data_IF_341165356517
#
_entry.id   IF_341165356517
#
_cell.length_a   1.000
_cell.length_b   1.000
_cell.length_c   1.000
_cell.angle_alpha   90.00
_cell.angle_beta   90.00
_cell.angle_gamma   90.00
#
_symmetry.space_group_name_H-M   'P 1'
#
loop_
_entity.id
_entity.type
_entity.pdbx_description
1 polymer ?
#
# COMPACT_ATOMS: atom_id res chain seq x y z
N UNK A 1 0.25 19.96 -15.43
CA UNK A 1 0.52 20.90 -13.94
C UNK A 1 1.66 20.20 -13.18
N UNK A 2 2.69 20.88 -12.73
CA UNK A 2 4.03 20.37 -11.60
C UNK A 2 3.01 19.52 -10.14
N UNK A 3 3.05 18.33 -9.90
CA UNK A 3 2.28 18.51 -8.48
C UNK A 3 3.41 19.65 -7.31
N UNK A 4 2.30 20.41 -7.09
CA UNK A 4 2.71 20.47 -5.49
C UNK A 4 3.92 19.97 -4.56
N UNK A 5 5.08 20.64 -4.45
CA UNK A 5 6.30 19.63 -3.79
C UNK A 5 5.44 19.65 -2.20
N UNK A 6 5.33 17.83 -1.54
CA UNK A 6 5.35 17.71 -0.51
C UNK A 6 3.15 16.67 -0.51
N UNK A 7 2.92 17.15 -2.07
CA UNK A 7 1.76 16.39 -2.35
C UNK A 7 1.67 15.07 -1.98
N UNK A 8 0.91 13.69 -1.65
CA UNK A 8 1.25 12.41 -1.51
C UNK A 8 0.07 12.32 -2.99
N UNK A 9 0.42 11.46 -4.04
CA UNK A 9 -0.04 11.19 -5.33
C UNK A 9 -1.12 10.08 -4.77
N UNK A 10 -2.31 10.01 -5.60
CA UNK A 10 -3.79 9.07 -5.18
C UNK A 10 -3.03 7.65 -4.76
N UNK A 11 -2.41 7.30 -5.84
CA UNK A 11 -1.97 5.85 -5.83
C UNK A 11 -0.94 5.42 -4.71
N UNK A 12 -0.23 6.47 -3.98
CA UNK A 12 0.45 6.21 -2.78
C UNK A 12 -0.57 6.43 -1.24
N UNK A 13 -2.02 7.17 -1.59
CA UNK A 13 -2.82 6.96 -0.42
C UNK A 13 -3.50 5.46 -0.56
N UNK A 14 -3.68 5.14 -2.00
CA UNK A 14 -4.28 3.78 -2.51
C UNK A 14 -3.55 2.78 -1.50
N UNK A 15 -2.43 2.79 -1.50
CA UNK A 15 -1.45 2.17 -1.30
C UNK A 15 -1.40 1.76 0.67
N UNK A 16 -1.48 3.14 1.20
CA UNK A 16 -1.65 3.26 2.66
C UNK A 16 -2.70 2.70 2.97
N UNK A 17 -3.90 2.98 2.21
CA UNK A 17 -5.25 2.99 2.79
C UNK A 17 -5.15 0.94 2.58
N UNK A 18 -4.53 0.24 1.96
CA UNK A 18 -4.58 -1.34 1.41
C UNK A 18 -3.54 -1.64 2.85
N UNK A 19 -2.68 -1.26 3.08
CA UNK A 19 -1.98 -1.27 4.44
C UNK A 19 -2.66 -1.54 6.07
N UNK A 20 -3.00 -0.13 5.76
CA UNK A 20 -4.16 0.22 7.03
C UNK A 20 -5.07 -0.86 7.05
N UNK A 21 -5.90 -1.28 5.88
CA UNK A 21 -7.38 -2.26 5.85
C UNK A 21 -6.85 -3.54 6.67
N UNK A 22 -5.45 -4.18 5.59
CA UNK A 22 -4.80 -5.57 5.83
C UNK A 22 -4.04 -5.66 7.40
N UNK A 23 -3.34 -4.25 8.17
CA UNK A 23 -2.93 -4.58 9.43
C UNK A 23 -4.44 -5.08 10.50
N UNK A 24 -5.29 -4.47 10.00
CA UNK A 24 -6.75 -4.46 10.72
C UNK A 24 -7.32 -5.85 11.15
N UNK A 25 -7.28 -5.74 9.67
CA UNK A 25 -7.47 -8.09 9.64
C UNK A 25 -6.43 -8.88 9.82
N UNK A 26 -5.53 -8.56 10.79
CA UNK A 26 -3.94 -8.96 10.79
C UNK A 26 -3.68 -9.78 9.65
N UNK A 27 -3.64 -9.19 8.82
CA UNK A 27 -3.20 -9.97 7.45
C UNK A 27 -1.72 -8.90 7.19
N UNK A 28 -1.10 -10.09 6.12
CA UNK A 28 0.54 -9.42 6.07
C UNK A 28 0.52 -8.40 4.77
N UNK A 29 0.97 -7.64 4.80
CA UNK A 29 0.75 -6.52 3.90
C UNK A 29 2.18 -6.90 2.93
N UNK A 30 2.62 -7.31 1.50
CA UNK A 30 3.27 -7.72 1.30
C UNK A 30 3.15 -6.86 -0.42
N UNK A 31 4.34 -6.63 -1.15
CA UNK A 31 4.17 -6.11 -2.45
C UNK A 31 3.23 -6.75 -3.25
N UNK A 32 3.43 -7.72 -3.60
CA UNK A 32 2.11 -8.20 -4.60
C UNK A 32 0.71 -8.88 -4.26
N UNK A 33 0.83 -9.13 -2.56
CA UNK A 33 -0.81 -8.27 -2.22
C UNK A 33 -1.49 -7.54 -2.52
N UNK A 34 -0.99 -6.14 -1.93
CA UNK A 34 -0.87 -4.57 -2.53
C UNK A 34 -1.12 -4.25 -4.05
N UNK A 35 -0.54 -5.17 -4.53
CA UNK A 35 -0.80 -4.59 -6.43
C UNK A 35 -2.15 -5.71 -6.75
N UNK A 36 -2.39 -6.75 -6.36
CA UNK A 36 -3.36 -7.82 -6.13
C UNK A 36 -4.67 -6.67 -5.94
N UNK A 37 -4.25 -6.23 -4.36
CA UNK A 37 -5.95 -5.45 -4.60
C UNK A 37 -5.73 -4.49 -5.05
N UNK A 38 -4.83 -3.38 -5.52
CA UNK A 38 -4.58 -2.14 -6.35
C UNK A 38 -5.48 -2.31 -7.83
N UNK A 39 -5.21 -3.99 -8.09
CA UNK A 39 -5.79 -4.54 -9.37
C UNK A 39 -7.38 -4.63 -9.18
N UNK A 40 -7.89 -5.69 -8.38
CA UNK A 40 -8.79 -6.06 -7.99
C UNK A 40 -10.26 -5.01 -7.59
N UNK A 41 -9.67 -4.15 -6.75
CA UNK A 41 -10.40 -3.26 -5.99
C UNK A 41 -10.20 -1.74 -6.71
N UNK A 42 -9.25 -1.60 -6.93
CA UNK A 42 -9.31 0.04 -7.49
C UNK A 42 -8.92 0.19 -9.25
N UNK A 43 -8.84 -0.90 -9.51
CA UNK A 43 -8.95 -0.98 -11.23
C UNK A 43 -8.02 -0.38 -11.38
N UNK A 44 -6.41 -0.70 -10.65
CA UNK A 44 -5.52 0.14 -10.84
C UNK A 44 -4.13 -0.76 -11.33
N UNK A 45 -3.05 -0.36 -11.91
CA UNK A 45 -1.85 -1.47 -12.13
C UNK A 45 -2.49 -2.64 -12.83
N UNK A 46 -3.05 -2.41 -13.82
CA UNK A 46 -3.64 -3.71 -14.26
C UNK A 46 -2.58 -4.61 -15.11
N UNK A 47 -1.45 -3.76 -15.31
CA UNK A 47 -0.57 -5.18 -16.10
C UNK A 47 0.21 -5.80 -15.35
N UNK A 48 1.04 -7.01 -15.81
CA UNK A 48 2.06 -7.37 -14.26
C UNK A 48 3.46 -6.68 -14.64
N UNK A 49 3.40 -5.96 -15.53
CA UNK A 49 4.78 -5.21 -15.49
C UNK A 49 4.94 -4.16 -14.79
N UNK A 50 3.36 -3.43 -13.85
CA UNK A 50 3.06 -2.23 -13.52
C UNK A 50 3.52 -2.84 -12.07
N UNK A 51 4.04 -4.18 -11.33
CA UNK A 51 4.35 -4.47 -10.27
C UNK A 51 5.42 -3.67 -9.50
N UNK A 52 6.71 -3.46 -10.55
CA UNK A 52 7.86 -2.75 -10.16
C UNK A 52 7.41 -1.12 -9.59
N UNK A 53 6.54 -0.69 -10.36
CA UNK A 53 6.12 0.91 -10.05
C UNK A 53 5.70 0.61 -8.25
N UNK A 54 5.14 -0.82 -8.00
CA UNK A 54 4.35 -0.67 -6.36
C UNK A 54 5.51 -0.30 -6.04
N UNK A 55 7.02 -0.87 -5.69
CA UNK A 55 8.30 -1.21 -5.03
C UNK A 55 8.83 0.40 -5.43
N UNK A 56 8.62 0.92 -6.20
CA UNK A 56 8.98 1.99 -6.19
C UNK A 56 8.22 2.76 -5.20
N UNK A 57 6.94 3.02 -5.30
CA UNK A 57 6.59 3.83 -4.39
C UNK A 57 6.25 3.17 -2.90
N UNK A 58 6.21 2.04 -2.50
CA UNK A 58 6.79 1.55 -1.35
C UNK A 58 8.29 2.02 -0.42
N UNK A 59 9.18 1.88 -1.62
CA UNK A 59 10.03 2.86 -1.21
C UNK A 59 10.36 4.29 -0.74
N UNK A 60 9.66 5.01 -1.97
CA UNK A 60 9.10 6.81 -1.20
C UNK A 60 8.87 6.72 0.15
N UNK A 61 7.37 5.53 0.32
CA UNK A 61 6.14 5.63 1.27
C UNK A 61 7.47 5.10 2.81
N UNK A 62 8.37 4.72 2.16
CA UNK A 62 9.26 4.73 3.43
C UNK A 62 10.67 6.08 4.00
N UNK A 63 10.52 6.25 2.71
CA UNK A 63 11.56 7.57 2.74
C UNK A 63 10.67 8.91 3.62
N UNK A 64 9.45 9.27 3.27
CA UNK A 64 8.57 9.30 3.89
C UNK A 64 8.17 9.07 5.27
N UNK A 65 8.84 8.63 5.41
CA UNK A 65 8.28 7.68 6.86
C UNK A 65 6.93 7.72 7.74
N UNK A 66 5.63 6.99 6.41
CA UNK A 66 4.78 6.38 6.33
C UNK A 66 4.91 5.04 7.16
N UNK A 67 6.00 4.49 6.31
CA UNK A 67 5.82 2.94 6.26
C UNK A 67 7.25 2.59 7.09
N UNK A 68 7.71 1.38 7.39
CA UNK A 68 8.57 0.75 8.03
C UNK A 68 8.29 -0.82 7.33
N UNK A 69 9.38 -1.24 7.18
CA UNK A 69 10.19 -2.81 6.84
C UNK A 69 10.25 -3.33 8.54
N UNK A 70 9.30 -4.29 8.39
CA UNK A 70 9.21 -5.25 9.76
C UNK A 70 9.55 -5.94 9.82
N UNK A 71 9.21 -6.83 9.12
CA UNK A 71 9.96 -8.43 8.93
C UNK A 71 9.81 -9.23 7.14
N UNK A 72 10.80 -9.65 6.78
CA UNK A 72 11.46 -10.38 5.91
C UNK A 72 10.91 -11.92 5.92
N UNK A 73 9.77 -12.38 5.46
CA UNK A 73 9.25 -13.88 5.06
C UNK A 73 9.72 -14.32 3.83
N UNK A 74 10.67 -15.68 4.04
CA UNK A 74 11.07 -16.43 3.34
C UNK A 74 10.11 -17.43 2.82
N UNK A 75 9.76 -17.41 1.55
CA UNK A 75 9.23 -18.50 0.90
C UNK A 75 9.44 -19.76 -0.23
N UNK A 76 9.21 -20.81 0.10
CA UNK A 76 10.02 -21.65 -0.55
C UNK A 76 9.55 -21.31 -2.42
N UNK A 77 11.31 -21.72 -2.86
CA UNK A 77 10.72 -21.65 -4.36
C UNK A 77 9.81 -19.91 -4.97
N UNK A 78 10.27 -18.92 -3.85
CA UNK A 78 9.78 -17.77 -4.20
C UNK A 78 10.53 -16.56 -3.30
N UNK A 79 10.60 -15.20 -4.16
CA UNK A 79 11.69 -14.33 -3.38
C UNK A 79 10.93 -13.70 -2.37
N UNK A 80 11.85 -13.30 -1.32
CA UNK A 80 11.74 -13.01 0.37
C UNK A 80 10.28 -12.03 -0.11
N UNK A 81 9.56 -11.92 0.74
CA UNK A 81 8.69 -11.35 1.34
C UNK A 81 8.91 -9.95 2.10
N UNK A 82 9.00 -8.90 1.71
CA UNK A 82 8.99 -7.74 2.75
C UNK A 82 7.58 -7.31 3.05
N UNK A 83 7.37 -7.42 4.21
CA UNK A 83 6.09 -6.93 5.52
C UNK A 83 6.62 -6.06 5.41
N UNK A 84 5.81 -4.69 5.04
CA UNK A 84 5.17 -3.21 5.47
C UNK A 84 4.12 -2.79 6.94
N UNK A 85 4.66 -1.95 7.34
CA UNK A 85 3.46 -1.95 8.58
C UNK A 85 3.74 -0.31 8.47
N UNK A 86 2.75 0.69 9.00
CA UNK A 86 1.98 1.80 9.22
C UNK A 86 2.98 2.18 10.38
N UNK A 87 3.74 3.21 10.34
CA UNK A 87 4.32 4.65 11.26
C UNK A 87 3.53 5.07 12.11
N UNK A 88 3.03 5.61 12.93
CA UNK A 88 2.41 6.25 13.48
C UNK A 88 2.05 8.02 12.69
N UNK A 89 3.02 8.13 11.86
CA UNK A 89 2.62 9.39 10.88
C UNK A 89 1.68 8.28 9.73
N UNK A 90 1.99 7.39 9.07
CA UNK A 90 1.43 7.21 8.48
C UNK A 90 0.18 6.78 8.82
N UNK A 91 -0.46 6.25 10.11
CA UNK A 91 -1.85 6.24 10.45
C UNK A 91 -2.52 7.21 10.19
N UNK A 92 -2.27 8.26 11.01
CA UNK A 92 -2.94 9.51 10.81
C UNK A 92 -3.52 10.45 9.48
N UNK A 93 -2.43 9.98 8.22
CA UNK A 93 -2.55 10.60 7.43
C UNK A 93 -3.35 9.72 6.65
N UNK A 94 -3.28 8.34 6.82
CA UNK A 94 -4.29 7.41 6.22
C UNK A 94 -5.98 7.72 6.63
N UNK A 95 -6.43 7.49 7.78
CA UNK A 95 -7.13 7.82 8.63
C UNK A 95 -7.81 9.67 8.25
N UNK A 96 -6.66 10.27 8.44
CA UNK A 96 -7.32 11.70 7.49
C UNK A 96 -7.58 11.71 6.12
N UNK A 97 -7.00 10.96 5.38
CA UNK A 97 -6.96 11.34 4.23
C UNK A 97 -7.54 10.09 2.83
N UNK A 98 -7.52 9.27 3.51
CA UNK A 98 -8.03 7.43 2.37
C UNK A 98 -9.37 7.35 3.35
N UNK A 99 -10.49 7.92 3.35
CA UNK A 99 -11.48 7.21 4.23
C UNK A 99 -12.77 6.96 2.61
N UNK A 100 -12.30 7.68 1.72
CA UNK A 100 -13.21 6.87 0.15
C UNK A 100 -12.68 5.64 -0.21
N UNK A 101 -11.17 5.55 0.11
CA UNK A 101 -10.40 4.09 -0.05
C UNK A 101 -10.69 3.21 0.82
N UNK A 102 -10.72 3.46 1.84
CA UNK A 102 -10.76 2.56 2.80
C UNK A 102 -12.75 2.12 2.86
N UNK A 103 -13.23 2.88 2.37
CA UNK A 103 -14.59 2.45 2.13
C UNK A 103 -15.12 1.71 1.24
N UNK A 104 -14.39 2.01 0.14
CA UNK A 104 -14.26 0.73 -1.15
C UNK A 104 -13.90 -0.19 -0.83
N UNK A 105 -12.60 -0.36 0.16
CA UNK A 105 -12.17 -1.82 0.63
C UNK A 105 -12.93 -2.74 0.79
N UNK A 106 -13.89 -2.06 2.30
CA UNK A 106 -14.70 -2.34 2.48
C UNK A 106 -16.04 -2.58 2.16
N UNK A 107 -16.32 -2.26 1.40
CA UNK A 107 -17.36 -2.26 0.48
C UNK A 107 -17.69 -3.46 -0.40
N UNK A 108 -15.38 -3.86 -1.30
CA UNK A 108 -15.59 -5.03 -2.23
C UNK A 108 -15.31 -6.05 -1.61
N UNK A 109 -15.21 -6.61 -0.11
CA UNK A 109 -15.36 -7.30 0.69
C UNK A 109 -16.64 -8.19 1.14
N UNK A 110 -17.83 -7.17 0.64
CA UNK A 110 -19.68 -7.57 0.82
C UNK A 110 -19.65 -8.50 -0.10
#
# INVERSE_FOLDING_TARGET
MPRKRGSIGKTKLMMLAIIYHLEKRKERPYGYVIWQILKRVFKSYLKPTDIRNIYHHLRDLTKMEYLERKETQAVKGFPDRQIYVLTEKGRKITEKRCKEHLRVLDEAEK
#
